data_IF_621497039600
#
_entry.id   IF_621497039600
#
_cell.length_a   1.000
_cell.length_b   1.000
_cell.length_c   1.000
_cell.angle_alpha   90.00
_cell.angle_beta   90.00
_cell.angle_gamma   90.00
#
_symmetry.space_group_name_H-M   'P 1'
#
loop_
_entity.id
_entity.type
_entity.pdbx_description
1 polymer ?
#
# COMPACT_ATOMS: atom_id res chain seq x y z
N UNK A 1 -2.15 -28.46 2.00
CA UNK A 1 -2.18 -26.42 1.48
C UNK A 1 -1.82 -25.97 2.59
N UNK A 2 -1.81 -25.71 3.77
CA UNK A 2 -2.00 -25.55 4.96
C UNK A 2 -2.74 -24.38 4.99
N UNK A 3 -3.87 -24.30 5.02
CA UNK A 3 -5.09 -23.73 4.68
C UNK A 3 -6.00 -23.86 5.42
N UNK A 4 -6.68 -23.23 6.16
CA UNK A 4 -7.90 -23.37 6.89
C UNK A 4 -9.18 -23.29 5.95
N UNK A 5 -9.31 -24.74 5.61
CA UNK A 5 -10.19 -25.33 4.52
C UNK A 5 -12.04 -24.68 5.08
N UNK A 6 -12.25 -24.37 6.64
CA UNK A 6 -13.54 -23.47 6.58
C UNK A 6 -13.76 -22.68 5.94
N UNK A 7 -12.42 -21.53 6.28
CA UNK A 7 -12.59 -20.31 5.72
C UNK A 7 -12.39 -20.17 4.37
N UNK A 8 -11.56 -21.26 3.86
CA UNK A 8 -11.56 -20.95 2.08
C UNK A 8 -12.70 -21.56 1.55
N UNK A 9 -13.55 -22.27 2.19
CA UNK A 9 -15.09 -22.81 1.43
C UNK A 9 -15.71 -21.38 1.76
N UNK A 10 -15.92 -20.64 2.53
CA UNK A 10 -17.22 -19.59 3.08
C UNK A 10 -16.55 -18.35 2.41
N UNK A 11 -15.16 -18.32 2.18
CA UNK A 11 -14.86 -17.31 0.66
C UNK A 11 -14.78 -17.55 -1.05
N UNK A 12 -14.77 -19.31 -0.80
CA UNK A 12 -14.78 -19.49 -2.21
C UNK A 12 -15.75 -20.61 -2.31
N UNK A 13 -17.35 -20.18 -2.31
CA UNK A 13 -18.26 -21.61 -2.70
C UNK A 13 -18.50 -22.66 -3.99
N UNK A 14 -17.31 -21.69 -4.72
CA UNK A 14 -17.19 -23.22 -5.77
C UNK A 14 -16.28 -23.72 -5.41
N UNK A 15 -15.42 -23.96 -4.52
CA UNK A 15 -14.90 -24.70 -4.14
C UNK A 15 -15.06 -26.62 -3.72
N UNK A 16 -16.38 -26.18 -3.54
CA UNK A 16 -17.73 -27.09 -3.00
C UNK A 16 -17.60 -28.08 -4.27
N UNK A 17 -17.42 -27.87 -5.40
CA UNK A 17 -17.86 -28.46 -6.92
C UNK A 17 -16.69 -28.69 -7.60
N UNK A 18 -15.29 -27.87 -6.95
CA UNK A 18 -14.30 -27.97 -8.07
C UNK A 18 -13.65 -29.48 -8.29
N UNK A 19 -12.96 -29.62 -9.14
CA UNK A 19 -12.78 -31.11 -9.29
C UNK A 19 -10.92 -31.14 -8.44
N UNK A 20 -11.04 -31.74 -7.98
CA UNK A 20 -9.23 -32.42 -7.47
C UNK A 20 -8.55 -32.37 -8.68
N UNK A 21 -8.98 -32.76 -9.79
CA UNK A 21 -7.63 -32.14 -11.02
C UNK A 21 -7.83 -30.65 -11.70
N UNK A 22 -9.00 -30.38 -11.31
CA UNK A 22 -8.72 -28.88 -11.82
C UNK A 22 -7.83 -27.86 -10.58
N UNK A 23 -8.18 -28.70 -9.22
CA UNK A 23 -7.28 -27.67 -8.11
C UNK A 23 -5.90 -28.07 -8.31
N UNK A 24 -5.49 -29.71 -9.12
CA UNK A 24 -3.97 -29.87 -9.04
C UNK A 24 -3.48 -29.25 -10.72
N UNK A 25 -4.26 -28.72 -11.61
CA UNK A 25 -3.95 -28.30 -12.93
C UNK A 25 -3.51 -26.53 -12.26
N UNK A 26 -4.21 -26.07 -11.32
CA UNK A 26 -3.90 -24.67 -11.18
C UNK A 26 -2.90 -24.70 -10.52
N UNK A 27 -2.37 -25.64 -9.04
CA UNK A 27 -1.51 -26.09 -8.51
C UNK A 27 0.00 -26.03 -9.42
N UNK A 28 -0.27 -27.00 -10.50
CA UNK A 28 1.07 -27.36 -11.20
C UNK A 28 1.38 -26.39 -12.39
N UNK A 29 0.02 -25.01 -12.81
CA UNK A 29 0.40 -24.21 -13.05
C UNK A 29 1.12 -23.25 -12.40
N UNK A 30 0.96 -22.94 -10.95
CA UNK A 30 1.87 -21.89 -10.31
C UNK A 30 3.04 -22.49 -10.05
N UNK A 31 3.71 -23.56 -10.08
CA UNK A 31 4.81 -24.34 -9.87
C UNK A 31 5.17 -24.01 -10.48
N UNK A 32 4.93 -24.24 -12.26
CA UNK A 32 5.45 -23.97 -13.38
C UNK A 32 6.44 -22.22 -13.68
N UNK A 33 5.45 -21.63 -12.82
CA UNK A 33 5.79 -20.24 -12.71
C UNK A 33 6.70 -19.55 -11.50
N UNK A 34 7.17 -20.71 -11.04
CA UNK A 34 8.51 -20.47 -9.69
C UNK A 34 7.41 -20.61 -8.67
N UNK A 35 6.37 -20.83 -7.80
CA UNK A 35 5.58 -20.81 -6.69
C UNK A 35 5.72 -22.07 -6.19
N UNK A 36 6.25 -22.18 -4.64
CA UNK A 36 6.11 -23.74 -4.27
C UNK A 36 5.53 -23.74 -3.26
N UNK A 37 5.49 -24.63 -2.86
CA UNK A 37 4.70 -25.57 -1.61
C UNK A 37 4.27 -24.98 -0.37
N UNK A 38 5.22 -23.82 0.23
CA UNK A 38 5.94 -23.41 1.03
C UNK A 38 5.34 -21.69 1.07
N UNK A 39 4.76 -21.26 -0.68
CA UNK A 39 3.84 -20.40 -0.59
C UNK A 39 2.19 -20.25 -0.42
N UNK A 40 1.77 -21.31 -0.87
CA UNK A 40 0.50 -21.66 -0.88
C UNK A 40 -0.43 -21.49 0.34
N UNK A 41 -0.12 -21.30 1.10
CA UNK A 41 -0.52 -21.44 2.80
C UNK A 41 -1.00 -19.93 2.56
N UNK A 42 -0.14 -19.01 2.47
CA UNK A 42 0.15 -17.64 1.86
C UNK A 42 -0.90 -17.32 1.41
N UNK A 43 -0.90 -17.47 -0.45
CA UNK A 43 -1.54 -17.21 -1.44
C UNK A 43 -3.06 -17.76 -1.17
N UNK A 44 -3.33 -18.70 -0.82
CA UNK A 44 -4.31 -19.57 -0.96
C UNK A 44 -5.38 -19.33 0.52
N UNK A 45 -4.85 -18.76 1.51
CA UNK A 45 -5.09 -18.14 2.87
C UNK A 45 -5.72 -16.87 2.07
N UNK A 46 -5.17 -16.12 1.58
CA UNK A 46 -5.57 -14.80 0.84
C UNK A 46 -6.34 -14.46 0.01
N UNK A 47 -6.58 -15.61 -0.94
CA UNK A 47 -7.20 -15.49 -2.01
C UNK A 47 -7.43 -16.92 -2.24
N UNK A 48 -8.54 -17.53 -1.93
CA UNK A 48 -9.04 -18.78 -1.85
C UNK A 48 -9.82 -18.90 -3.48
N UNK A 49 -10.11 -18.06 -4.05
CA UNK A 49 -10.98 -18.08 -5.15
C UNK A 49 -9.73 -18.63 -6.44
N UNK A 50 -8.16 -18.29 -6.08
CA UNK A 50 -7.55 -18.68 -6.67
C UNK A 50 -7.84 -20.38 -7.28
N UNK A 51 -8.21 -21.39 -6.48
CA UNK A 51 -8.65 -22.68 -6.31
C UNK A 51 -9.47 -23.16 -7.39
N UNK A 52 -10.41 -22.08 -8.15
CA UNK A 52 -11.09 -22.27 -9.13
C UNK A 52 -11.43 -21.25 -9.99
N UNK A 53 -9.94 -20.79 -10.40
CA UNK A 53 -9.36 -19.57 -11.65
C UNK A 53 -8.99 -20.71 -12.56
N UNK A 54 -9.55 -19.94 -13.85
CA UNK A 54 -9.36 -20.72 -15.21
C UNK A 54 -7.62 -20.11 -15.37
N UNK A 55 -7.21 -21.32 -15.76
CA UNK A 55 -5.13 -21.31 -15.99
C UNK A 55 -5.06 -20.38 -16.94
N UNK A 56 -6.23 -20.49 -18.13
CA UNK A 56 -5.92 -19.50 -19.42
C UNK A 56 -6.31 -17.91 -19.38
N UNK A 57 -8.16 -18.01 -19.13
CA UNK A 57 -8.13 -16.87 -19.02
C UNK A 57 -8.50 -15.75 -17.66
N UNK A 58 -7.62 -16.23 -16.68
CA UNK A 58 -7.36 -15.25 -15.60
C UNK A 58 -5.83 -15.28 -15.11
N UNK A 59 -5.31 -16.92 -14.70
CA UNK A 59 -4.13 -16.47 -14.27
C UNK A 59 -2.85 -16.18 -15.13
N UNK A 60 -2.70 -17.47 -16.44
CA UNK A 60 -1.91 -16.62 -17.59
C UNK A 60 -2.03 -15.31 -17.97
N UNK A 61 -2.82 -14.54 -18.44
CA UNK A 61 -3.07 -13.11 -18.13
C UNK A 61 -2.12 -12.71 -17.38
N UNK A 62 -2.16 -12.64 -15.74
CA UNK A 62 -1.43 -11.81 -15.11
C UNK A 62 0.17 -12.26 -14.81
N UNK A 63 0.54 -13.34 -15.01
CA UNK A 63 2.05 -13.49 -15.69
C UNK A 63 2.41 -13.06 -16.47
N UNK A 64 1.47 -12.76 -17.70
CA UNK A 64 1.63 -11.86 -18.82
C UNK A 64 1.79 -10.75 -18.57
N UNK A 65 0.86 -9.83 -17.86
CA UNK A 65 1.24 -8.72 -16.78
C UNK A 65 2.62 -8.01 -16.36
N UNK A 66 2.88 -9.04 -15.75
CA UNK A 66 4.26 -9.01 -14.78
C UNK A 66 5.15 -9.32 -15.72
N UNK A 67 5.26 -9.52 -16.70
CA UNK A 67 6.67 -10.30 -17.56
C UNK A 67 6.49 -8.71 -18.52
N UNK A 68 5.51 -8.36 -18.87
CA UNK A 68 5.36 -7.63 -20.69
C UNK A 68 4.98 -6.25 -20.12
N UNK A 69 4.07 -6.26 -19.34
CA UNK A 69 3.30 -4.45 -18.92
C UNK A 69 4.56 -4.36 -17.37
N UNK A 70 4.90 -4.93 -16.56
CA UNK A 70 6.04 -4.41 -15.42
C UNK A 70 7.21 -4.92 -15.76
N UNK A 71 7.64 -5.62 -16.30
CA UNK A 71 8.94 -5.91 -17.13
C UNK A 71 9.67 -6.50 -15.76
N UNK A 72 8.76 -7.95 -15.25
CA UNK A 72 9.24 -8.63 -14.15
C UNK A 72 10.13 -9.92 -14.68
N UNK A 73 11.27 -10.31 -14.77
CA UNK A 73 11.59 -11.82 -14.75
C UNK A 73 10.59 -12.81 -14.28
N UNK A 74 10.84 -14.10 -14.93
CA UNK A 74 10.13 -14.74 -14.38
C UNK A 74 10.42 -15.82 -13.35
N UNK A 75 11.75 -15.58 -13.00
CA UNK A 75 12.39 -16.18 -11.67
C UNK A 75 12.23 -15.22 -10.64
N UNK A 76 11.75 -13.65 -11.06
CA UNK A 76 10.99 -13.28 -9.43
C UNK A 76 9.47 -13.06 -9.87
N UNK A 77 8.96 -13.18 -10.11
CA UNK A 77 7.33 -13.98 -10.04
C UNK A 77 7.08 -14.28 -8.43
N UNK A 78 7.85 -15.31 -8.04
CA UNK A 78 7.64 -15.57 -6.67
C UNK A 78 7.76 -14.51 -5.70
N UNK A 79 8.67 -13.85 -5.97
CA UNK A 79 8.62 -12.62 -5.14
C UNK A 79 7.47 -11.54 -4.93
N UNK A 80 7.38 -10.71 -6.54
CA UNK A 80 5.91 -10.35 -6.26
C UNK A 80 4.58 -11.26 -6.10
N UNK A 81 4.41 -12.13 -6.05
CA UNK A 81 3.27 -12.58 -5.74
C UNK A 81 3.06 -12.74 -4.38
N UNK A 82 4.21 -12.93 -3.26
CA UNK A 82 4.26 -13.46 -2.18
C UNK A 82 4.53 -12.25 -1.54
N UNK A 83 4.98 -11.22 -2.00
CA UNK A 83 4.16 -9.40 -1.41
C UNK A 83 2.96 -9.20 -1.60
N UNK A 84 1.95 -9.76 -3.15
CA UNK A 84 0.55 -9.23 -2.94
C UNK A 84 -0.02 -9.88 -4.00
N UNK A 85 -0.26 -11.59 -2.91
CA UNK A 85 -0.91 -12.46 -3.78
C UNK A 85 -2.68 -12.10 -4.66
N UNK A 86 -3.05 -10.99 -3.85
CA UNK A 86 -4.39 -10.26 -4.79
C UNK A 86 -3.91 -10.40 -6.45
N UNK A 87 -2.79 -10.18 -6.49
CA UNK A 87 -2.52 -9.59 -8.11
C UNK A 87 -2.93 -10.89 -9.10
N UNK A 88 -3.14 -12.07 -8.39
CA UNK A 88 -3.68 -13.64 -9.16
C UNK A 88 -5.19 -13.10 -9.08
N UNK A 89 -5.82 -12.51 -8.59
CA UNK A 89 -7.24 -12.33 -8.87
C UNK A 89 -8.09 -11.24 -9.18
N UNK A 90 -7.27 -10.40 -9.53
CA UNK A 90 -7.41 -8.92 -10.31
C UNK A 90 -7.45 -9.22 -11.77
N UNK A 91 -8.25 -8.84 -12.66
CA UNK A 91 -8.61 -8.52 -14.12
C UNK A 91 -7.53 -8.32 -14.30
N UNK A 92 -6.93 -8.44 -15.05
CA UNK A 92 -6.12 -7.69 -16.01
C UNK A 92 -6.77 -6.46 -16.73
N UNK A 93 -7.57 -7.09 -17.74
CA UNK A 93 -8.00 -5.81 -18.17
C UNK A 93 -8.85 -4.83 -17.84
N UNK A 94 -9.43 -5.32 -16.47
CA UNK A 94 -10.57 -4.27 -16.02
C UNK A 94 -9.89 -3.33 -15.01
N UNK A 95 -9.18 -4.04 -14.14
CA UNK A 95 -8.38 -3.59 -13.10
C UNK A 95 -7.25 -3.50 -13.18
N UNK A 96 -5.99 -4.46 -13.55
CA UNK A 96 -4.75 -4.06 -13.21
C UNK A 96 -4.22 -2.87 -14.56
N UNK A 97 -4.62 -3.44 -15.57
CA UNK A 97 -3.98 -2.37 -16.55
C UNK A 97 -4.54 -0.79 -16.66
N UNK A 98 -5.94 -0.82 -16.24
CA UNK A 98 -6.69 0.92 -15.91
C UNK A 98 -5.33 1.01 -14.94
N UNK A 99 -5.29 0.67 -13.75
CA UNK A 99 -4.78 0.99 -12.83
C UNK A 99 -3.74 1.71 -12.98
N UNK A 100 -2.35 0.64 -13.84
CA UNK A 100 -1.39 0.88 -14.31
C UNK A 100 -1.32 2.39 -15.03
N UNK A 101 -2.29 2.22 -15.98
CA UNK A 101 -1.93 3.59 -16.85
C UNK A 101 -2.74 5.19 -16.14
N UNK A 102 -3.58 4.75 -14.73
CA UNK A 102 -4.08 5.46 -14.43
C UNK A 102 -2.31 6.29 -13.38
N UNK A 103 -2.11 5.41 -12.54
CA UNK A 103 -0.46 5.27 -12.20
C UNK A 103 0.73 6.28 -13.09
N UNK A 104 0.27 6.02 -13.64
CA UNK A 104 1.59 6.38 -14.81
C UNK A 104 1.15 8.06 -15.15
N UNK A 105 -0.27 8.18 -15.37
CA UNK A 105 -0.61 9.48 -15.31
C UNK A 105 -0.40 10.17 -14.55
N UNK A 106 -0.54 9.89 -13.20
CA UNK A 106 -0.07 10.51 -12.21
C UNK A 106 1.44 10.37 -11.84
N UNK A 107 2.53 10.43 -12.72
CA UNK A 107 3.32 10.33 -12.86
C UNK A 107 4.40 9.10 -12.01
N UNK A 108 3.70 7.99 -12.12
CA UNK A 108 4.58 6.48 -11.53
C UNK A 108 5.01 5.73 -12.74
N UNK A 109 5.95 6.19 -12.85
CA UNK A 109 6.82 5.73 -14.06
C UNK A 109 7.92 4.51 -13.73
N UNK A 110 8.20 4.34 -12.51
CA UNK A 110 8.76 3.27 -12.47
C UNK A 110 8.36 1.73 -12.24
N UNK A 111 7.78 1.30 -13.24
CA UNK A 111 7.12 -0.34 -13.16
C UNK A 111 7.18 -1.20 -12.48
N UNK A 112 9.36 -1.62 -12.01
CA UNK A 112 9.91 -2.13 -11.11
C UNK A 112 9.51 -1.58 -9.79
N UNK A 113 9.36 -0.73 -9.38
CA UNK A 113 8.80 0.15 -7.92
C UNK A 113 7.62 -0.50 -7.71
N UNK A 114 6.58 -0.44 -8.97
CA UNK A 114 5.39 -0.98 -8.93
C UNK A 114 5.54 -2.23 -8.47
N UNK A 115 6.27 -2.93 -9.23
CA UNK A 115 6.25 -4.38 -8.99
C UNK A 115 6.74 -5.10 -7.68
N UNK A 116 7.56 -4.32 -7.38
CA UNK A 116 8.23 -4.48 -6.34
C UNK A 116 8.01 -4.30 -5.02
N UNK A 117 8.13 -2.95 -4.77
CA UNK A 117 7.97 -2.09 -3.39
C UNK A 117 6.07 -1.85 -3.09
N UNK A 118 4.99 -1.37 -4.08
CA UNK A 118 4.08 -0.95 -4.35
C UNK A 118 2.81 -1.38 -4.68
N UNK A 119 2.90 -3.29 -4.91
CA UNK A 119 1.80 -3.68 -5.47
C UNK A 119 0.76 -3.60 -5.41
N UNK A 120 0.62 -3.57 -4.16
CA UNK A 120 -1.01 -3.14 -3.68
C UNK A 120 -1.96 -1.78 -4.50
N UNK A 121 -0.86 -0.78 -5.01
CA UNK A 121 -1.30 0.21 -5.87
C UNK A 121 -2.24 -0.48 -6.97
N UNK A 122 -1.30 -1.49 -7.88
CA UNK A 122 -2.25 -2.01 -8.73
C UNK A 122 -3.49 -2.72 -8.64
N UNK A 123 -3.52 -3.51 -7.75
CA UNK A 123 -5.04 -3.87 -7.04
C UNK A 123 -6.16 -3.48 -6.48
N UNK A 124 -5.46 -1.94 -6.39
CA UNK A 124 -6.37 -0.95 -5.52
C UNK A 124 -7.78 -0.38 -6.94
N UNK A 125 -8.57 -0.31 -6.53
CA UNK A 125 -9.45 0.58 -7.43
C UNK A 125 -8.99 2.04 -7.33
N UNK A 126 -9.30 2.29 -9.34
CA UNK A 126 -8.88 3.71 -9.38
C UNK A 126 -9.77 4.11 -8.98
N UNK A 127 -11.14 4.15 -9.19
CA UNK A 127 -12.63 4.91 -8.72
C UNK A 127 -13.33 5.15 -7.16
N UNK A 128 -12.87 4.01 -6.27
CA UNK A 128 -13.21 3.64 -5.46
C UNK A 128 -11.94 3.70 -4.23
N UNK A 129 -10.92 3.77 -4.72
CA UNK A 129 -9.68 4.27 -4.29
C UNK A 129 -8.34 5.42 -4.21
N UNK A 130 -7.94 4.83 -5.56
CA UNK A 130 -7.06 5.98 -6.03
C UNK A 130 -7.58 7.36 -5.84
N UNK A 131 -8.79 7.78 -6.67
CA UNK A 131 -9.08 9.33 -6.80
C UNK A 131 -9.97 9.76 -5.34
N UNK A 132 -10.37 8.91 -4.87
CA UNK A 132 -11.14 9.65 -3.62
C UNK A 132 -10.08 10.11 -2.75
N UNK A 133 -9.19 9.04 -2.77
CA UNK A 133 -7.52 10.33 -1.90
C UNK A 133 -7.14 11.26 -2.10
N UNK A 134 -7.03 11.07 -3.58
CA UNK A 134 -6.43 12.30 -4.20
C UNK A 134 -7.21 13.54 -4.25
N UNK A 135 -8.68 13.04 -4.19
CA UNK A 135 -9.59 14.37 -4.12
C UNK A 135 -9.55 14.79 -2.58
N UNK A 136 -9.14 14.40 -1.76
CA UNK A 136 -9.25 14.44 -0.48
C UNK A 136 -8.47 14.85 0.26
N UNK A 137 -6.78 14.30 -0.38
CA UNK A 137 -5.82 15.92 -0.48
C UNK A 137 -6.52 17.62 -0.81
N UNK A 138 -6.97 17.14 -1.62
CA UNK A 138 -7.55 18.22 -2.35
C UNK A 138 -8.81 19.12 -1.22
N UNK A 139 -9.38 18.65 -0.81
CA UNK A 139 -10.53 19.19 0.39
C UNK A 139 -9.78 19.54 1.32
N UNK A 140 -8.41 19.18 1.71
CA UNK A 140 -7.28 20.05 2.82
C UNK A 140 -6.99 20.39 2.74
N UNK A 141 -6.77 21.53 0.90
CA UNK A 141 -6.68 23.05 0.79
C UNK A 141 -5.63 22.32 -0.08
N UNK A 142 -4.57 21.38 -0.61
CA UNK A 142 -3.64 21.34 -1.36
C UNK A 142 -4.09 21.34 -3.07
N UNK A 143 -3.14 21.83 -3.95
CA UNK A 143 -3.55 22.10 -5.17
C UNK A 143 -3.73 20.26 -5.91
N UNK A 144 -3.96 20.17 -6.61
CA UNK A 144 -3.85 18.73 -7.31
C UNK A 144 -2.80 18.22 -7.66
N UNK A 145 -1.84 19.32 -8.08
CA UNK A 145 -0.51 18.76 -8.32
C UNK A 145 0.37 18.30 -7.20
N UNK A 146 0.37 19.33 -6.11
CA UNK A 146 0.95 19.64 -4.74
C UNK A 146 0.48 18.03 -4.24
N UNK A 147 -0.91 17.60 -4.33
CA UNK A 147 -1.45 16.29 -4.04
C UNK A 147 -1.25 14.88 -4.63
N UNK A 148 -0.53 14.99 -5.97
CA UNK A 148 -0.46 14.06 -6.89
C UNK A 148 1.27 13.95 -6.38
N UNK A 149 2.39 15.00 -6.07
CA UNK A 149 3.65 15.37 -5.69
C UNK A 149 3.91 14.20 -4.71
N UNK A 150 2.74 15.02 -3.12
CA UNK A 150 2.78 14.18 -1.71
C UNK A 150 2.86 12.78 -2.49
N UNK A 151 1.97 12.25 -3.21
CA UNK A 151 1.52 10.55 -3.68
C UNK A 151 3.00 9.99 -4.40
N UNK A 152 3.38 10.84 -4.72
CA UNK A 152 4.56 10.23 -5.39
C UNK A 152 5.77 9.83 -4.51
N UNK A 153 6.00 11.23 -3.70
CA UNK A 153 6.99 11.02 -2.32
C UNK A 153 6.58 9.36 -1.19
N UNK A 154 5.09 9.71 -1.29
CA UNK A 154 4.85 8.72 -0.39
C UNK A 154 3.55 7.90 -0.80
N UNK A 155 3.90 6.94 -1.68
CA UNK A 155 2.79 5.86 -2.13
C UNK A 155 2.09 5.48 -1.21
N UNK A 156 2.01 5.54 -0.04
CA UNK A 156 1.67 4.51 1.21
C UNK A 156 0.37 5.19 1.28
N UNK A 157 0.14 7.10 1.00
CA UNK A 157 -0.93 7.50 1.34
C UNK A 157 -2.61 6.87 0.55
N UNK A 158 -2.23 6.35 -0.56
CA UNK A 158 -3.22 5.63 -1.03
C UNK A 158 -3.72 4.72 -0.21
N UNK A 159 -2.97 4.12 0.52
CA UNK A 159 -3.65 2.87 1.37
C UNK A 159 -4.19 3.11 2.66
N UNK A 160 -3.85 4.30 2.76
CA UNK A 160 -4.87 4.95 4.44
C UNK A 160 -5.95 5.23 4.36
N UNK A 161 -6.76 4.99 5.41
CA UNK A 161 -7.87 5.19 5.26
C UNK A 161 -8.18 7.01 5.40
N UNK A 162 -9.24 7.12 5.11
CA UNK A 162 -9.59 8.88 4.80
C UNK A 162 -10.49 8.81 6.60
N UNK A 163 -11.41 7.94 6.89
CA UNK A 163 -11.69 8.12 8.18
C UNK A 163 -11.20 7.87 9.51
N UNK A 164 -10.51 7.00 9.19
CA UNK A 164 -9.58 6.09 10.25
C UNK A 164 -7.71 6.62 10.09
N UNK A 165 -7.41 7.37 9.27
CA UNK A 165 -6.19 8.16 9.71
C UNK A 165 -5.98 9.42 9.33
N UNK A 166 -6.34 9.89 7.93
CA UNK A 166 -5.95 10.92 7.26
C UNK A 166 -6.85 12.05 8.41
N UNK A 167 -8.45 11.69 8.14
CA UNK A 167 -9.25 13.03 9.29
C UNK A 167 -8.77 12.94 10.49
N UNK A 168 -8.37 12.43 11.34
CA UNK A 168 -8.02 12.51 12.86
C UNK A 168 -6.38 13.13 12.86
N UNK A 169 -5.94 12.68 12.10
CA UNK A 169 -4.63 13.17 12.03
C UNK A 169 -4.28 14.59 11.44
N UNK A 170 -5.41 15.01 10.33
CA UNK A 170 -5.42 16.57 9.90
C UNK A 170 -5.88 17.25 11.05
N UNK A 171 -6.73 16.59 11.58
CA UNK A 171 -8.01 17.90 12.36
C UNK A 171 -6.79 18.04 13.83
N UNK A 172 -6.20 17.00 13.85
CA UNK A 172 -5.21 17.25 15.23
C UNK A 172 -4.02 18.35 14.43
N UNK A 173 -3.47 18.05 13.41
CA UNK A 173 -2.50 18.90 12.88
C UNK A 173 -2.43 20.50 12.48
N UNK A 174 -4.03 20.52 12.42
CA UNK A 174 -4.71 21.89 11.91
C UNK A 174 -4.99 22.35 13.39
N UNK A 175 -5.88 21.96 14.16
CA UNK A 175 -6.33 22.42 15.15
C UNK A 175 -5.98 22.63 16.52
N UNK A 176 -4.71 21.27 16.79
CA UNK A 176 -3.78 21.64 17.93
C UNK A 176 -2.46 21.74 17.65
N UNK A 177 -2.04 21.41 16.79
CA UNK A 177 -0.64 21.60 16.11
C UNK A 177 -0.29 22.98 15.66
N UNK A 178 -1.41 23.56 15.18
CA UNK A 178 -1.64 24.97 14.21
C UNK A 178 -0.72 24.92 13.42
N UNK A 179 -0.54 23.85 12.75
CA UNK A 179 0.36 23.30 11.46
C UNK A 179 0.09 23.84 10.50
N UNK A 180 0.83 24.06 9.35
CA UNK A 180 0.94 24.61 8.13
C UNK A 180 0.94 23.83 7.00
N UNK A 181 -0.31 24.00 6.11
CA UNK A 181 -0.07 23.27 4.99
C UNK A 181 0.95 22.98 4.16
N UNK A 182 2.09 23.64 4.05
CA UNK A 182 3.29 23.66 3.59
C UNK A 182 3.95 22.47 4.25
N UNK A 183 3.77 22.33 5.54
CA UNK A 183 4.73 21.29 6.30
C UNK A 183 4.08 20.18 5.94
N UNK A 184 2.98 19.51 6.10
CA UNK A 184 2.02 18.21 5.32
C UNK A 184 2.74 17.96 3.78
N UNK A 185 2.70 18.93 2.99
CA UNK A 185 3.62 19.29 1.68
C UNK A 185 4.82 18.55 1.61
N UNK A 186 5.87 19.21 2.59
CA UNK A 186 7.16 18.87 2.16
C UNK A 186 7.24 17.29 3.35
N UNK A 187 6.49 17.32 4.45
CA UNK A 187 6.69 15.76 5.04
C UNK A 187 5.23 15.31 5.03
N UNK A 188 4.50 14.04 3.45
CA UNK A 188 3.46 13.57 3.49
C UNK A 188 3.51 12.48 4.30
N UNK A 189 4.69 11.61 4.96
CA UNK A 189 4.91 10.62 5.83
C UNK A 189 4.39 11.18 7.28
N UNK A 190 3.70 11.86 7.92
CA UNK A 190 3.18 12.17 8.65
C UNK A 190 2.18 11.21 9.02
N UNK A 191 0.92 11.19 7.86
CA UNK A 191 0.18 10.37 7.72
C UNK A 191 0.05 8.86 7.76
N UNK A 192 1.69 8.46 8.20
CA UNK A 192 2.29 7.39 8.04
C UNK A 192 2.86 6.74 10.10
N UNK A 193 2.81 7.86 11.01
CA UNK A 193 3.01 8.11 11.61
C UNK A 193 1.62 7.58 12.53
N UNK A 194 1.98 6.68 13.81
CA UNK A 194 0.75 6.39 15.27
C UNK A 194 0.11 8.14 15.74
N UNK A 195 -0.99 8.39 15.20
CA UNK A 195 -1.35 9.55 15.85
C UNK A 195 -1.00 9.40 17.69
N UNK A 196 -1.44 8.59 17.96
CA UNK A 196 -1.99 8.55 19.76
C UNK A 196 -0.09 8.08 20.60
N UNK A 197 0.75 7.48 19.67
CA UNK A 197 1.59 6.84 20.00
C UNK A 197 3.01 7.75 19.51
N UNK A 198 2.41 8.60 18.63
CA UNK A 198 3.96 9.16 18.07
C UNK A 198 3.62 10.45 17.89
N UNK A 199 3.03 11.28 17.86
CA UNK A 199 2.41 12.44 17.11
C UNK A 199 2.17 13.23 18.33
N UNK A 200 1.20 12.81 18.82
CA UNK A 200 0.59 13.52 20.40
C UNK A 200 1.74 13.66 21.00
N UNK A 201 2.07 12.47 21.52
CA UNK A 201 2.82 12.39 22.81
C UNK A 201 4.57 13.27 22.43
N UNK A 202 5.17 13.33 21.30
CA UNK A 202 5.94 14.25 20.76
C UNK A 202 6.10 15.92 20.74
N UNK A 203 4.32 16.08 20.14
CA UNK A 203 3.69 17.39 20.35
C UNK A 203 4.09 17.87 21.64
N UNK A 204 3.07 17.27 22.30
CA UNK A 204 2.93 17.87 24.20
C UNK A 204 4.35 18.30 24.36
N UNK A 205 5.38 17.05 24.11
CA UNK A 205 6.74 17.33 24.88
C UNK A 205 7.37 18.70 24.42
N UNK A 206 7.24 18.61 22.69
CA UNK A 206 7.53 20.04 22.37
C UNK A 206 7.05 21.25 23.14
N UNK A 207 6.30 21.04 23.16
CA UNK A 207 5.04 22.40 23.93
C UNK A 207 5.89 22.37 25.25
N UNK A 208 5.84 21.49 26.04
CA UNK A 208 6.29 21.63 27.71
C UNK A 208 7.27 22.31 27.85
N UNK A 209 8.04 22.08 26.86
CA UNK A 209 9.98 22.40 26.21
C UNK A 209 9.98 24.18 26.09
N UNK A 210 9.10 24.17 25.35
CA UNK A 210 8.79 25.38 24.68
C UNK A 210 9.78 25.23 23.66
N UNK A 211 10.16 24.52 22.35
CA UNK A 211 10.75 23.98 21.57
C UNK A 211 9.79 23.70 20.41
N UNK A 212 10.21 23.92 19.05
CA UNK A 212 10.10 24.28 17.63
C UNK A 212 10.51 23.11 16.76
N UNK A 213 10.25 22.39 16.08
CA UNK A 213 11.40 21.78 14.85
C UNK A 213 10.36 21.61 13.89
N UNK A 214 10.75 20.96 12.75
CA UNK A 214 10.07 20.58 11.39
C UNK A 214 9.47 18.97 12.02
N UNK A 215 8.57 18.78 11.54
CA UNK A 215 7.91 17.36 11.76
C UNK A 215 8.49 15.78 11.36
N UNK A 216 9.71 16.55 9.98
CA UNK A 216 10.31 15.19 9.42
C UNK A 216 11.18 14.89 10.58
N UNK A 217 12.13 16.08 11.42
CA UNK A 217 12.86 15.87 12.75
C UNK A 217 12.10 15.36 13.82
N UNK A 218 10.83 15.90 14.55
CA UNK A 218 9.97 15.07 15.20
C UNK A 218 9.54 14.19 15.03
N UNK A 219 9.06 13.20 13.97
CA UNK A 219 9.07 12.56 14.24
C UNK A 219 9.58 11.05 13.85
N UNK A 220 10.68 11.75 12.33
CA UNK A 220 11.74 10.15 12.08
C UNK A 220 12.67 9.94 12.80
N UNK A 221 13.14 10.41 14.25
CA UNK A 221 13.92 9.92 15.22
C UNK A 221 13.98 9.22 15.91
N UNK A 222 14.95 8.84 16.44
CA UNK A 222 14.71 7.55 17.34
C UNK A 222 14.41 8.45 18.63
N UNK A 223 13.69 7.40 19.56
CA UNK A 223 13.48 8.21 21.30
C UNK A 223 14.04 8.81 21.62
N UNK A 224 15.82 8.02 21.61
CA UNK A 224 16.55 8.39 22.51
C UNK A 224 17.42 9.64 21.78
N UNK A 225 16.79 9.91 20.62
CA UNK A 225 17.77 11.31 19.28
C UNK A 225 16.73 12.19 19.88
N UNK A 226 14.99 12.06 19.76
CA UNK A 226 14.51 12.88 20.14
C UNK A 226 14.46 13.81 21.29
N UNK A 227 14.36 13.04 22.73
CA UNK A 227 14.92 13.60 23.85
C UNK A 227 16.31 14.30 24.02
N UNK A 228 17.31 13.52 23.15
CA UNK A 228 18.63 14.61 22.82
C UNK A 228 18.48 15.97 22.57
N UNK A 229 17.72 16.01 21.05
CA UNK A 229 17.23 17.03 20.74
C UNK A 229 16.23 18.18 21.58
N UNK A 230 15.55 17.52 22.44
CA UNK A 230 14.91 18.53 23.53
C UNK A 230 16.03 19.25 24.47
N UNK A 231 16.61 18.27 25.15
CA UNK A 231 17.45 18.38 26.48
C UNK A 231 19.20 19.53 25.73
N UNK A 232 19.08 19.17 24.14
CA UNK A 232 20.43 20.38 24.00
C UNK A 232 20.21 21.31 23.71
N UNK A 233 19.17 22.60 24.22
CA UNK A 233 18.60 23.68 24.22
C UNK A 233 20.11 24.97 24.38
N UNK A 234 20.86 25.32 23.18
CA UNK A 234 21.49 25.98 23.07
C UNK A 234 21.03 26.31 21.48
N UNK A 235 20.35 26.43 20.71
CA UNK A 235 19.90 27.33 19.44
C UNK A 235 19.13 28.37 20.13
N UNK A 236 20.29 29.69 20.45
CA UNK A 236 19.60 31.00 20.66
C UNK A 236 20.70 31.43 20.23
N UNK A 237 20.37 32.07 18.91
CA UNK A 237 20.20 33.78 18.58
C UNK A 237 19.72 33.63 17.12
#
# INVERSE_FOLDING_TARGET
>A
MGVDSGKALSQNPCLHTASLHAIHSIITFLQSKGLYQKDFARIFGMCPTILTSDVRSELNPVFNFLSKDLRVPEDNFRKVINKCPRLLICSVKDQLKPTLFYLQRLGFTDVHHLAYQDPILLVSSVENTLIPKLHYLVTLGFTRREAVEMTLRCPGLFTFSIQNNFKPKFDYFSQQMEGELDELKDFPQYFAFSLDKRIKPRHIQLVDNGVSMPLSLMLKTTDEEFHRLISQKNWID
#
